data_IF_896976010830
#
_entry.id   IF_896976010830
#
_cell.length_a   1.000
_cell.length_b   1.000
_cell.length_c   1.000
_cell.angle_alpha   90.00
_cell.angle_beta   90.00
_cell.angle_gamma   90.00
#
_symmetry.space_group_name_H-M   'P 1'
#
loop_
_entity.id
_entity.type
_entity.pdbx_description
1 polymer ?
#
# COMPACT_ATOMS: atom_id res chain seq x y z
N UNK A 1 3.99 12.33 -28.69
CA UNK A 1 3.91 13.13 -27.37
C UNK A 1 3.14 12.40 -26.01
N UNK A 2 3.61 12.09 -24.89
CA UNK A 2 3.53 11.21 -24.03
C UNK A 2 3.32 12.35 -23.07
N UNK A 3 2.52 12.31 -22.04
CA UNK A 3 2.69 13.19 -21.04
C UNK A 3 2.14 12.15 -19.82
N UNK A 4 3.01 12.47 -18.93
CA UNK A 4 3.37 11.42 -17.30
C UNK A 4 3.15 12.28 -16.52
N UNK A 5 2.54 12.06 -15.48
CA UNK A 5 2.51 12.91 -13.58
C UNK A 5 4.09 12.35 -13.06
N UNK A 6 4.36 11.22 -13.45
CA UNK A 6 5.34 10.76 -12.50
C UNK A 6 6.68 10.83 -13.57
N UNK A 7 7.53 11.18 -13.43
CA UNK A 7 8.68 11.51 -14.43
C UNK A 7 9.19 10.68 -15.10
N UNK A 8 9.78 9.46 -14.74
CA UNK A 8 10.42 8.41 -14.81
C UNK A 8 10.05 6.88 -13.90
N UNK A 9 8.96 7.10 -12.82
CA UNK A 9 9.15 7.00 -11.74
C UNK A 9 9.19 5.16 -11.35
N UNK A 10 9.24 3.76 -12.48
CA UNK A 10 9.32 2.70 -12.09
C UNK A 10 10.14 1.85 -13.09
N UNK A 11 11.77 1.76 -12.89
CA UNK A 11 12.25 0.96 -13.14
C UNK A 11 13.12 1.45 -14.92
N UNK A 12 14.32 1.64 -15.59
CA UNK A 12 14.54 1.73 -16.65
C UNK A 12 14.11 0.85 -17.33
N UNK A 13 13.47 -0.67 -17.39
CA UNK A 13 12.70 -1.11 -18.19
C UNK A 13 11.22 -0.37 -19.17
N UNK A 14 10.32 0.28 -17.77
CA UNK A 14 9.46 1.35 -18.20
C UNK A 14 9.73 2.43 -18.97
N UNK A 15 10.83 2.60 -18.75
CA UNK A 15 11.65 4.16 -19.47
C UNK A 15 11.75 3.57 -20.88
N UNK A 16 12.36 2.28 -21.37
CA UNK A 16 12.30 1.54 -22.18
C UNK A 16 10.89 2.10 -22.93
N UNK A 17 10.02 1.26 -22.42
CA UNK A 17 8.81 0.97 -23.23
C UNK A 17 7.90 2.29 -23.52
N UNK A 18 7.80 3.17 -22.52
CA UNK A 18 7.69 4.91 -22.72
C UNK A 18 8.37 5.13 -24.07
N UNK A 19 9.54 5.24 -24.42
CA UNK A 19 10.43 5.74 -25.15
C UNK A 19 10.84 5.19 -26.24
N UNK A 20 9.96 3.93 -26.54
CA UNK A 20 9.57 2.95 -27.79
C UNK A 20 8.75 3.44 -27.87
N UNK A 21 7.54 4.16 -27.33
CA UNK A 21 6.20 4.70 -28.33
C UNK A 21 6.35 5.93 -28.21
N UNK A 22 7.26 7.00 -28.00
CA UNK A 22 7.14 8.57 -28.02
C UNK A 22 8.27 7.96 -29.29
N UNK A 23 9.50 7.87 -29.29
CA UNK A 23 10.74 7.78 -30.34
C UNK A 23 10.88 6.32 -30.48
N UNK A 24 10.17 5.76 -31.51
CA UNK A 24 10.45 4.12 -31.73
C UNK A 24 12.19 4.30 -31.73
N UNK A 25 13.11 2.65 -31.67
CA UNK A 25 14.16 2.66 -32.06
C UNK A 25 15.16 3.97 -31.26
N UNK A 26 15.06 4.57 -30.38
CA UNK A 26 16.54 5.29 -29.83
C UNK A 26 17.28 4.78 -28.69
N UNK A 27 16.46 3.82 -28.06
CA UNK A 27 17.35 2.79 -27.12
C UNK A 27 17.31 1.60 -27.59
N UNK A 28 17.31 1.35 -28.79
CA UNK A 28 17.92 -0.03 -29.46
C UNK A 28 16.60 -1.04 -28.93
N UNK A 29 16.84 -2.15 -29.69
CA UNK A 29 16.03 -3.38 -28.86
C UNK A 29 15.93 -3.72 -27.54
N UNK A 30 15.06 -4.38 -26.75
CA UNK A 30 14.93 -4.25 -25.36
C UNK A 30 15.84 -5.09 -24.86
N UNK A 31 16.11 -6.48 -25.78
CA UNK A 31 17.15 -7.17 -25.09
C UNK A 31 18.56 -6.83 -24.20
N UNK A 32 18.97 -5.69 -25.48
CA UNK A 32 20.24 -5.13 -25.49
C UNK A 32 20.54 -3.90 -24.53
N UNK A 33 19.47 -3.17 -24.47
CA UNK A 33 18.51 -2.09 -23.75
C UNK A 33 18.82 -2.44 -22.29
N UNK A 34 18.42 -3.87 -21.95
CA UNK A 34 17.79 -4.59 -20.49
C UNK A 34 19.38 -5.02 -19.86
N UNK A 35 20.56 -5.68 -20.87
CA UNK A 35 21.63 -5.99 -20.13
C UNK A 35 22.55 -4.79 -20.19
N UNK A 36 22.89 -3.74 -20.67
CA UNK A 36 23.53 -2.33 -20.65
C UNK A 36 22.69 -1.62 -19.92
N UNK A 37 21.56 -1.20 -19.48
CA UNK A 37 21.45 -0.25 -18.58
C UNK A 37 20.42 -0.76 -17.14
N UNK A 38 19.18 -1.93 -17.57
CA UNK A 38 18.69 -2.17 -16.72
C UNK A 38 18.73 -2.80 -15.60
N UNK A 39 19.75 -3.88 -16.20
CA UNK A 39 20.19 -5.07 -15.12
C UNK A 39 21.54 -4.66 -14.50
N UNK A 40 22.38 -3.83 -14.98
CA UNK A 40 23.31 -2.96 -14.63
C UNK A 40 23.00 -2.04 -13.05
N UNK A 41 22.06 -1.42 -13.25
CA UNK A 41 21.49 -0.32 -12.42
C UNK A 41 21.22 -1.38 -11.57
N UNK A 42 20.00 -2.16 -12.00
CA UNK A 42 19.47 -3.19 -10.78
C UNK A 42 20.60 -3.78 -9.78
N UNK A 43 21.46 -4.10 -10.23
CA UNK A 43 22.72 -4.38 -9.89
C UNK A 43 23.48 -3.79 -8.71
N UNK A 44 23.46 -2.34 -8.89
CA UNK A 44 24.43 -1.54 -8.21
C UNK A 44 23.25 -0.72 -7.42
N UNK A 45 21.93 -1.08 -7.34
CA UNK A 45 21.03 -0.70 -6.66
C UNK A 45 20.55 -1.91 -4.76
N UNK A 46 21.56 -2.67 -5.06
CA UNK A 46 21.35 -3.60 -4.11
C UNK A 46 22.18 -3.19 -2.65
N UNK A 47 21.60 -3.30 -1.99
CA UNK A 47 22.27 -3.45 -0.26
C UNK A 47 23.83 -3.57 -0.12
N UNK A 48 24.26 -4.89 -0.93
CA UNK A 48 25.32 -5.58 -1.30
C UNK A 48 26.31 -5.15 -2.09
N UNK A 49 26.49 -4.54 -3.06
CA UNK A 49 26.81 -3.84 -4.05
C UNK A 49 27.91 -3.19 -3.79
N UNK A 50 28.96 -4.15 -4.39
CA UNK A 50 30.74 -3.70 -4.65
C UNK A 50 30.65 -2.10 -5.24
N UNK A 51 31.86 -1.54 -4.52
CA UNK A 51 31.67 -0.55 -4.94
C UNK A 51 32.30 -0.12 -6.87
N UNK A 52 32.49 -1.12 -7.50
CA UNK A 52 33.02 -1.40 -9.11
C UNK A 52 31.41 -1.60 -9.21
N UNK A 53 30.38 -2.33 -8.68
CA UNK A 53 28.86 -2.02 -9.12
C UNK A 53 28.03 -0.31 -9.27
N UNK A 54 28.28 0.17 -7.76
CA UNK A 54 27.69 1.82 -7.69
C UNK A 54 28.36 2.49 -8.64
N UNK A 55 29.48 2.99 -8.96
CA UNK A 55 30.12 2.98 -10.41
C UNK A 55 29.66 2.70 -11.44
N UNK A 56 29.92 1.67 -11.88
CA UNK A 56 28.95 1.20 -13.03
C UNK A 56 27.64 1.44 -13.43
N UNK A 57 26.90 1.42 -12.51
CA UNK A 57 25.48 2.00 -12.58
C UNK A 57 25.17 3.48 -12.02
N UNK A 58 26.28 4.36 -11.75
CA UNK A 58 26.53 5.74 -11.81
C UNK A 58 26.91 5.87 -13.44
N UNK A 59 27.64 5.02 -13.79
CA UNK A 59 27.96 5.48 -15.81
C UNK A 59 26.77 5.28 -16.23
N UNK A 60 26.30 3.72 -16.39
CA UNK A 60 25.13 3.50 -16.58
C UNK A 60 23.83 4.66 -16.86
N UNK A 61 23.39 5.47 -16.23
CA UNK A 61 22.39 6.14 -15.14
C UNK A 61 22.94 7.28 -16.16
N UNK A 62 24.30 7.84 -16.09
CA UNK A 62 24.86 8.75 -16.48
C UNK A 62 24.32 9.24 -18.48
N UNK A 63 24.67 7.87 -18.97
CA UNK A 63 24.77 7.27 -20.28
C UNK A 63 23.23 7.54 -20.61
N UNK A 64 22.79 6.64 -19.96
CA UNK A 64 21.04 7.16 -20.11
C UNK A 64 20.32 8.15 -20.20
N UNK A 65 20.82 8.88 -19.52
CA UNK A 65 20.05 10.64 -19.06
C UNK A 65 20.24 11.08 -20.33
N UNK A 66 22.02 11.02 -20.65
CA UNK A 66 21.76 11.73 -21.70
C UNK A 66 21.41 11.28 -23.50
N UNK A 67 21.25 10.29 -23.49
CA UNK A 67 19.96 9.59 -24.54
C UNK A 67 19.00 10.59 -24.80
N UNK A 68 18.42 10.27 -23.72
CA UNK A 68 17.09 10.43 -23.16
C UNK A 68 17.03 12.13 -23.01
N UNK A 69 17.85 12.71 -22.74
CA UNK A 69 17.93 14.54 -22.57
C UNK A 69 16.80 15.52 -23.30
N UNK A 70 17.34 15.11 -24.52
CA UNK A 70 16.63 16.13 -25.61
C UNK A 70 14.87 15.91 -26.40
N UNK A 71 14.71 14.62 -25.58
CA UNK A 71 13.27 13.33 -25.64
C UNK A 71 12.52 14.37 -24.69
N UNK A 72 12.93 14.72 -23.66
CA UNK A 72 12.41 14.44 -21.75
C UNK A 72 12.32 15.66 -21.71
N UNK A 73 11.01 16.43 -21.63
CA UNK A 73 10.81 17.55 -21.12
C UNK A 73 10.19 17.76 -19.71
N UNK A 74 11.14 17.99 -18.74
CA UNK A 74 10.81 17.85 -17.06
C UNK A 74 10.87 19.43 -16.53
N UNK A 75 9.66 19.68 -16.08
CA UNK A 75 9.53 21.40 -15.32
C UNK A 75 9.33 20.64 -14.11
N UNK A 76 10.20 21.34 -13.35
CA UNK A 76 10.04 21.64 -11.79
C UNK A 76 9.14 22.87 -11.69
N UNK A 77 8.44 22.52 -10.38
CA UNK A 77 7.50 23.54 -10.69
C UNK A 77 8.54 24.30 -9.12
N UNK A 78 9.17 25.49 -9.72
CA UNK A 78 10.33 26.16 -9.47
C UNK A 78 9.34 27.39 -8.46
N UNK A 79 10.09 27.73 -6.97
CA UNK A 79 9.04 28.35 -6.10
C UNK A 79 8.88 30.04 -6.74
N UNK A 80 10.27 30.21 -7.11
CA UNK A 80 10.11 32.00 -7.80
C UNK A 80 9.05 32.51 -8.63
N UNK A 81 8.68 31.62 -9.56
CA UNK A 81 7.47 31.93 -10.04
C UNK A 81 5.88 32.18 -9.70
N UNK A 82 5.76 31.26 -8.08
CA UNK A 82 4.79 31.92 -7.92
C UNK A 82 4.75 32.87 -6.81
N UNK A 83 3.36 33.69 -7.13
CA UNK A 83 3.60 34.90 -6.19
C UNK A 83 3.83 34.81 -4.61
N UNK A 84 4.31 36.21 -4.95
CA UNK A 84 4.52 36.56 -3.08
C UNK A 84 3.22 36.04 -2.34
N UNK A 85 3.72 35.15 -1.54
CA UNK A 85 2.54 34.22 -0.41
C UNK A 85 2.43 32.81 -0.45
N UNK A 86 3.25 32.14 -1.29
CA UNK A 86 3.28 30.89 -1.24
C UNK A 86 4.12 30.11 -0.01
N UNK A 87 3.18 29.98 0.76
CA UNK A 87 3.45 28.85 1.87
C UNK A 87 4.33 27.55 1.22
N UNK A 88 5.60 27.56 1.85
CA UNK A 88 6.55 26.57 1.51
C UNK A 88 5.76 25.45 2.28
N UNK A 89 5.59 24.27 1.16
CA UNK A 89 5.10 23.21 1.44
C UNK A 89 5.52 22.12 2.72
N UNK A 90 4.67 22.05 3.92
CA UNK A 90 5.63 21.61 4.77
C UNK A 90 5.21 19.72 5.05
N UNK A 91 6.05 18.81 4.72
CA UNK A 91 5.68 17.66 5.16
C UNK A 91 5.99 16.99 5.79
N UNK A 92 5.11 16.27 6.68
CA UNK A 92 5.70 16.04 8.13
C UNK A 92 5.19 14.43 8.08
N UNK A 93 5.79 13.45 8.65
CA UNK A 93 5.71 12.63 8.85
C UNK A 93 5.47 11.93 10.18
N UNK A 94 4.19 11.66 10.92
CA UNK A 94 3.84 11.35 12.00
C UNK A 94 3.80 9.91 12.41
N UNK A 95 4.27 9.45 13.35
CA UNK A 95 4.91 8.13 14.04
C UNK A 95 4.09 7.99 15.10
N UNK A 96 3.05 7.18 14.70
CA UNK A 96 1.82 6.59 15.37
C UNK A 96 2.02 4.84 15.70
N UNK A 97 1.91 4.72 17.22
CA UNK A 97 1.96 3.75 17.92
C UNK A 97 0.56 3.02 17.58
N UNK A 98 0.71 1.50 17.40
CA UNK A 98 -0.93 0.68 17.67
C UNK A 98 -1.63 0.89 19.20
N UNK A 99 -2.52 0.50 18.54
CA UNK A 99 -3.66 0.58 20.32
C UNK A 99 -3.29 -0.47 20.36
N UNK A 100 -3.81 -0.72 22.05
CA UNK A 100 -3.90 -1.90 22.97
C UNK A 100 -4.89 -3.01 22.10
N UNK A 101 -5.69 -2.64 21.54
CA UNK A 101 -6.32 -3.84 20.46
C UNK A 101 -5.85 -4.18 19.99
N UNK A 102 -5.20 -3.22 18.74
CA UNK A 102 -4.00 -3.65 17.28
C UNK A 102 -3.31 -4.33 18.14
N UNK A 103 -2.25 -3.95 18.82
CA UNK A 103 -1.28 -4.24 19.37
C UNK A 103 -1.56 -6.22 19.88
N UNK A 104 -2.18 -6.24 20.73
CA UNK A 104 -2.68 -7.66 20.65
C UNK A 104 -2.89 -8.57 20.18
N UNK A 105 -3.89 -8.07 18.54
CA UNK A 105 -4.36 -8.58 17.62
C UNK A 105 -3.13 -8.81 16.79
N UNK A 106 -2.15 -7.69 16.72
CA UNK A 106 -0.92 -8.28 15.78
C UNK A 106 -0.23 -9.36 16.24
N UNK A 107 0.44 -8.95 17.93
CA UNK A 107 0.75 -10.62 18.46
C UNK A 107 0.40 -11.29 18.53
N UNK A 108 -1.05 -11.98 18.36
CA UNK A 108 -1.40 -13.11 18.24
C UNK A 108 -1.68 -13.54 16.52
N UNK A 109 -1.56 -12.21 15.65
CA UNK A 109 -1.46 -12.92 14.22
C UNK A 109 -0.88 -13.49 13.72
N UNK A 110 1.07 -12.69 13.82
CA UNK A 110 2.31 -13.21 14.15
C UNK A 110 2.80 -14.79 14.20
N UNK A 111 2.22 -14.94 15.07
CA UNK A 111 2.35 -16.57 15.97
C UNK A 111 1.14 -17.26 15.08
N UNK A 112 0.82 -17.28 14.38
CA UNK A 112 -0.42 -18.19 13.52
C UNK A 112 1.11 -18.77 12.64
N UNK A 113 0.28 -20.11 12.19
CA UNK A 113 0.57 -20.90 11.08
C UNK A 113 1.27 -20.37 9.81
N UNK A 114 0.09 -19.55 9.69
CA UNK A 114 0.31 -18.82 8.00
C UNK A 114 1.13 -18.03 8.04
N UNK A 115 1.70 -17.17 9.38
CA UNK A 115 2.49 -16.31 9.05
C UNK A 115 3.60 -17.16 9.11
N UNK A 116 4.28 -18.38 10.29
CA UNK A 116 5.46 -18.74 9.95
C UNK A 116 5.57 -19.80 8.90
N UNK A 117 4.62 -20.07 7.78
CA UNK A 117 4.62 -20.56 6.42
C UNK A 117 5.26 -19.58 5.80
N UNK A 118 4.53 -18.86 5.73
CA UNK A 118 4.73 -17.74 4.51
C UNK A 118 6.85 -17.09 5.04
N UNK A 119 6.64 -17.37 6.25
CA UNK A 119 8.55 -16.74 6.56
C UNK A 119 9.25 -17.64 6.42
N UNK A 120 8.71 -19.21 6.27
CA UNK A 120 9.60 -20.29 6.28
C UNK A 120 10.43 -20.30 5.38
N UNK A 121 11.95 -20.83 5.07
CA UNK A 121 13.08 -20.70 4.34
C UNK A 121 12.84 -21.78 3.25
N UNK A 122 11.54 -22.79 3.34
CA UNK A 122 11.70 -23.60 2.52
C UNK A 122 10.70 -23.37 1.04
N UNK A 123 11.18 -24.02 0.15
CA UNK A 123 10.78 -23.83 -1.67
C UNK A 123 9.73 -24.24 -1.47
N UNK A 124 8.11 -22.90 -1.06
CA UNK A 124 6.78 -23.17 -1.24
C UNK A 124 6.74 -22.23 -2.74
N UNK A 125 5.75 -23.13 -3.99
CA UNK A 125 5.56 -22.62 -4.92
C UNK A 125 4.60 -20.65 -4.99
N UNK A 126 4.02 -21.08 -3.13
CA UNK A 126 3.07 -20.32 -2.99
C UNK A 126 3.60 -19.43 -1.77
N UNK A 127 4.67 -19.37 -1.36
CA UNK A 127 5.04 -18.48 -0.27
C UNK A 127 5.28 -17.13 -0.52
N UNK A 128 4.63 -16.70 -1.86
CA UNK A 128 4.74 -14.87 -2.14
C UNK A 128 3.62 -14.66 -1.90
N UNK A 129 2.46 -15.46 -2.27
CA UNK A 129 1.16 -15.24 -2.15
C UNK A 129 1.05 -15.12 -0.97
N UNK A 130 1.22 -16.46 0.03
CA UNK A 130 0.82 -16.55 1.59
C UNK A 130 1.40 -15.18 2.07
N UNK A 131 2.94 -14.39 1.74
CA UNK A 131 3.26 -13.50 2.38
C UNK A 131 2.76 -12.63 1.42
N UNK A 132 2.33 -12.02 0.53
CA UNK A 132 1.34 -10.98 0.76
C UNK A 132 -0.19 -10.96 1.03
N UNK A 133 -0.80 -12.22 1.53
CA UNK A 133 -2.31 -11.77 2.18
C UNK A 133 -2.14 -11.78 3.34
N UNK A 134 -1.13 -12.35 4.23
CA UNK A 134 -0.81 -11.94 5.52
C UNK A 134 0.03 -10.21 5.44
N UNK A 135 0.82 -9.68 4.77
CA UNK A 135 0.94 -8.25 4.69
C UNK A 135 0.06 -7.35 4.72
N UNK A 136 -1.76 -7.76 3.43
CA UNK A 136 -2.83 -7.30 3.60
C UNK A 136 -3.57 -6.95 4.57
N UNK A 137 -3.48 -8.60 5.16
CA UNK A 137 -4.45 -8.45 6.35
C UNK A 137 -3.61 -7.64 7.61
N UNK A 138 -2.00 -7.65 7.58
CA UNK A 138 -1.77 -6.53 9.10
C UNK A 138 -1.57 -5.39 8.48
N UNK A 139 -1.69 -4.45 6.87
CA UNK A 139 -2.28 -3.21 6.71
C UNK A 139 -3.38 -3.05 7.00
N UNK A 140 -4.37 -4.10 7.08
CA UNK A 140 -6.41 -3.67 7.11
C UNK A 140 -6.00 -3.18 8.50
N UNK A 141 -5.52 -4.26 9.80
CA UNK A 141 -5.24 -4.24 11.05
C UNK A 141 -4.63 -2.59 11.24
N UNK A 142 -3.52 -2.12 10.79
CA UNK A 142 -2.68 -0.82 11.35
C UNK A 142 -4.24 0.07 10.71
N UNK A 143 -4.69 0.11 9.53
CA UNK A 143 -5.88 0.99 9.62
C UNK A 143 -6.94 0.84 10.29
N UNK A 144 -7.19 -0.02 10.62
CA UNK A 144 -8.78 -0.68 11.53
C UNK A 144 -8.61 -2.03 11.74
N UNK A 145 -9.18 -2.36 12.74
CA UNK A 145 -9.27 -3.58 13.35
C UNK A 145 -10.30 -4.23 12.80
N UNK A 146 -11.70 -3.46 12.58
CA UNK A 146 -12.67 -3.84 12.40
C UNK A 146 -12.42 -4.41 10.91
N UNK A 147 -11.76 -4.38 9.91
CA UNK A 147 -11.71 -4.39 8.76
C UNK A 147 -10.98 -5.91 8.72
N UNK A 148 -10.92 -6.78 9.76
CA UNK A 148 -10.44 -7.97 9.77
C UNK A 148 -11.98 -9.09 10.00
N UNK A 149 -12.70 -8.14 9.77
CA UNK A 149 -14.22 -9.24 9.92
C UNK A 149 -14.16 -9.54 8.49
N UNK A 150 -15.50 -10.60 8.86
CA UNK A 150 -16.05 -10.94 7.38
C UNK A 150 -16.82 -9.77 7.09
N UNK A 151 -16.93 -9.69 5.79
CA UNK A 151 -18.23 -8.07 5.39
C UNK A 151 -19.72 -8.83 5.57
N UNK A 152 -20.12 -9.75 6.18
CA UNK A 152 -21.49 -10.05 6.68
C UNK A 152 -21.48 -9.49 8.21
N UNK A 153 -20.15 -9.89 8.70
CA UNK A 153 -19.89 -9.51 10.18
C UNK A 153 -19.43 -7.87 11.37
N UNK A 154 -19.68 -7.16 9.68
CA UNK A 154 -19.46 -5.95 9.85
C UNK A 154 -20.36 -4.80 9.95
N UNK A 155 -20.83 -5.20 11.24
CA UNK A 155 -22.56 -4.61 11.57
C UNK A 155 -22.16 -2.93 11.87
N UNK A 156 -21.05 -2.46 12.22
CA UNK A 156 -20.31 -1.38 12.37
C UNK A 156 -20.66 -0.22 11.67
N UNK A 157 -20.51 -0.80 10.36
CA UNK A 157 -20.97 -0.20 8.77
C UNK A 157 -22.61 0.57 9.82
N UNK A 158 -23.78 -0.10 9.64
CA UNK A 158 -25.17 0.23 10.35
C UNK A 158 -24.60 1.01 11.25
N UNK A 159 -23.67 1.40 12.10
CA UNK A 159 -23.95 2.12 13.34
C UNK A 159 -22.93 3.49 12.77
N UNK A 160 -23.04 3.90 11.34
CA UNK A 160 -22.26 5.01 10.99
C UNK A 160 -23.20 5.43 9.58
N UNK A 161 -24.61 4.84 9.82
CA UNK A 161 -25.38 4.68 8.06
C UNK A 161 -25.07 4.41 7.09
N UNK A 162 -24.51 3.49 6.56
CA UNK A 162 -23.85 3.05 5.71
C UNK A 162 -24.59 2.54 5.12
N UNK A 163 -25.81 2.38 4.10
CA UNK A 163 -27.15 1.62 4.03
C UNK A 163 -26.00 0.34 2.80
N UNK A 164 -26.42 -0.86 2.81
CA UNK A 164 -25.56 -2.33 2.22
C UNK A 164 -26.57 -2.18 0.96
N UNK A 165 -26.70 -1.23 0.07
CA UNK A 165 -27.62 -1.34 -1.21
C UNK A 165 -26.33 -1.36 -2.27
N UNK A 166 -25.11 -0.82 -1.98
CA UNK A 166 -24.16 -1.67 -2.94
C UNK A 166 -23.89 -2.54 -2.64
N UNK A 167 -24.89 -3.68 -3.36
CA UNK A 167 -24.41 -4.83 -3.58
C UNK A 167 -22.60 -5.00 -4.14
N UNK A 168 -21.36 -5.95 -3.04
CA UNK A 168 -20.57 -5.92 -3.43
C UNK A 168 -19.73 -5.84 -4.94
N UNK A 169 -21.36 -6.47 -6.14
CA UNK A 169 -20.82 -6.26 -7.15
C UNK A 169 -20.77 -5.18 -8.31
N UNK A 170 -21.30 -3.95 -7.61
CA UNK A 170 -21.57 -2.65 -8.37
C UNK A 170 -20.88 -1.49 -7.76
N UNK A 171 -19.87 -1.74 -6.98
CA UNK A 171 -18.70 -1.02 -6.84
C UNK A 171 -17.59 -1.55 -7.80
N UNK A 172 -17.29 -1.33 -8.97
CA UNK A 172 -16.14 -1.86 -9.90
C UNK A 172 -14.56 -1.27 -9.54
N UNK A 173 -14.81 -0.55 -8.30
CA UNK A 173 -13.08 -0.04 -7.71
C UNK A 173 -13.69 -0.79 -6.00
N UNK A 174 -14.08 -2.26 -5.76
CA UNK A 174 -13.73 -2.54 -4.59
C UNK A 174 -12.46 -2.67 -4.68
N UNK A 175 -11.61 -2.30 -3.92
CA UNK A 175 -10.14 -2.12 -3.87
C UNK A 175 -9.60 -3.91 -4.47
N UNK A 176 -9.07 -3.59 -5.47
CA UNK A 176 -8.33 -5.30 -5.33
C UNK A 176 -7.40 -5.74 -4.75
N UNK A 177 -6.98 -5.12 -3.32
CA UNK A 177 -6.65 -5.77 -2.19
C UNK A 177 -8.05 -6.35 -1.38
N UNK A 178 -9.05 -6.03 -0.98
CA UNK A 178 -10.28 -6.26 -0.48
C UNK A 178 -11.13 -7.30 -1.35
N UNK A 179 -10.87 -7.04 -2.96
CA UNK A 179 -11.52 -8.42 -3.51
C UNK A 179 -10.67 -9.58 -3.63
N UNK A 180 -9.27 -9.22 -3.33
CA UNK A 180 -7.95 -10.19 -3.19
C UNK A 180 -8.17 -10.83 -2.42
N UNK A 181 -8.88 -9.89 -1.09
CA UNK A 181 -9.30 -10.99 0.41
C UNK A 181 -10.58 -11.76 0.02
N UNK A 182 -11.43 -11.21 -0.21
CA UNK A 182 -12.60 -11.25 -0.19
C UNK A 182 -12.88 -12.61 -1.53
N UNK A 183 -12.62 -12.35 -2.35
CA UNK A 183 -12.21 -13.59 -3.27
C UNK A 183 -11.68 -14.74 -2.99
N UNK A 184 -11.13 -15.00 -1.88
CA UNK A 184 -10.27 -15.69 -0.87
C UNK A 184 -10.88 -16.79 0.00
N UNK A 185 -12.32 -15.99 0.41
CA UNK A 185 -13.08 -16.36 1.22
C UNK A 185 -14.93 -17.42 0.54
N UNK A 186 -14.36 -17.52 -1.00
CA UNK A 186 -15.57 -18.36 -1.50
C UNK A 186 -15.23 -19.96 -1.84
N UNK A 187 -15.78 -20.48 -1.15
CA UNK A 187 -16.22 -21.92 -0.89
C UNK A 187 -15.17 -22.83 -1.25
N UNK A 188 -14.04 -22.45 -2.19
CA UNK A 188 -13.00 -23.60 -1.84
C UNK A 188 -11.14 -23.45 -2.06
N UNK A 189 -11.39 -23.11 -0.52
CA UNK A 189 -10.60 -22.93 -0.06
C UNK A 189 -9.50 -24.00 -0.48
N UNK A 190 -8.29 -24.10 -0.89
CA UNK A 190 -7.35 -25.17 -1.82
C UNK A 190 -6.83 -25.84 -0.70
N UNK A 191 -6.96 -27.46 -0.73
CA UNK A 191 -6.32 -28.34 -0.26
C UNK A 191 -5.65 -27.83 0.92
N UNK A 192 -4.89 -27.17 0.94
CA UNK A 192 -3.36 -26.57 1.70
C UNK A 192 -3.85 -25.57 2.61
N UNK A 193 -4.89 -24.96 3.21
CA UNK A 193 -5.31 -24.92 3.84
C UNK A 193 -5.01 -26.05 5.22
N UNK A 194 -4.66 -26.45 6.11
CA UNK A 194 -4.84 -27.34 6.92
C UNK A 194 -6.10 -27.10 7.65
N UNK A 195 -6.85 -27.51 7.70
CA UNK A 195 -8.03 -27.68 9.12
C UNK A 195 -7.27 -28.27 10.34
N UNK A 196 -6.17 -27.80 10.68
CA UNK A 196 -5.62 -28.07 11.59
C UNK A 196 -5.40 -27.15 12.92
N UNK A 197 -6.89 -27.29 14.17
CA UNK A 197 -6.41 -26.28 14.67
C UNK A 197 -5.31 -25.67 15.25
N UNK A 198 -5.31 -24.71 14.62
CA UNK A 198 -3.90 -23.49 15.12
C UNK A 198 -5.23 -22.91 16.33
N UNK A 199 -4.63 -22.99 17.38
CA UNK A 199 -4.94 -22.62 18.47
C UNK A 199 -5.08 -20.65 18.58
N UNK A 200 -4.05 -20.43 17.54
CA UNK A 200 -3.24 -18.71 17.86
C UNK A 200 -4.69 -18.33 16.57
N UNK A 201 -4.77 -18.79 15.33
CA UNK A 201 -5.83 -18.20 14.60
C UNK A 201 -7.35 -18.49 15.17
N UNK A 202 -7.61 -19.47 15.84
CA UNK A 202 -8.75 -19.49 16.80
C UNK A 202 -8.98 -18.08 17.75
N UNK A 203 -7.46 -18.41 18.65
CA UNK A 203 -7.42 -17.08 19.38
C UNK A 203 -7.76 -15.43 18.09
N UNK A 204 -7.10 -15.71 17.32
CA UNK A 204 -7.05 -13.89 16.62
C UNK A 204 -8.97 -14.06 16.66
N UNK A 205 -9.46 -14.57 15.89
CA UNK A 205 -10.45 -14.99 15.34
C UNK A 205 -11.60 -14.01 16.27
N UNK A 206 -11.48 -14.95 17.63
CA UNK A 206 -11.99 -14.63 18.67
C UNK A 206 -11.99 -12.97 19.49
N UNK A 207 -10.38 -12.62 19.53
CA UNK A 207 -10.45 -11.33 19.31
C UNK A 207 -10.98 -10.12 18.65
N UNK A 208 -11.05 -10.63 17.49
CA UNK A 208 -11.77 -9.24 16.36
C UNK A 208 -12.68 -9.53 16.58
N UNK A 209 -13.95 -10.89 16.79
CA UNK A 209 -15.30 -10.63 17.00
C UNK A 209 -15.53 -10.22 18.38
N UNK A 210 -14.58 -10.12 19.48
CA UNK A 210 -14.76 -9.72 20.28
C UNK A 210 -14.99 -8.06 20.45
N UNK A 211 -14.92 -7.21 19.50
CA UNK A 211 -14.62 -6.07 19.27
C UNK A 211 -15.62 -5.24 19.20
N UNK A 212 -16.11 -3.91 19.80
CA UNK A 212 -17.12 -3.31 20.30
C UNK A 212 -17.76 -2.45 18.49
N UNK A 213 -18.58 -2.67 18.29
CA UNK A 213 -18.91 -2.22 17.10
C UNK A 213 -20.58 -1.53 17.06
N UNK A 214 -20.89 -1.18 18.26
CA UNK A 214 -22.08 -0.62 18.57
C UNK A 214 -22.11 1.08 18.93
N UNK A 215 -21.16 1.10 19.04
CA UNK A 215 -20.99 3.03 19.55
C UNK A 215 -19.38 3.59 18.48
N UNK A 216 -19.80 4.57 17.96
CA UNK A 216 -18.67 5.58 16.79
C UNK A 216 -17.76 6.02 17.52
N UNK A 217 -17.46 6.16 19.01
CA UNK A 217 -16.31 6.37 19.92
C UNK A 217 -15.29 5.37 20.27
N UNK A 218 -16.34 4.54 20.46
CA UNK A 218 -15.46 2.91 20.91
C UNK A 218 -14.84 2.80 19.42
N UNK A 219 -15.54 2.82 18.40
CA UNK A 219 -14.87 1.88 17.33
C UNK A 219 -13.89 2.91 16.65
N UNK A 220 -13.50 4.39 17.08
CA UNK A 220 -12.63 5.32 16.60
C UNK A 220 -11.64 5.22 17.81
N UNK A 221 -11.81 4.58 18.95
CA UNK A 221 -10.69 4.34 20.14
C UNK A 221 -10.19 2.86 19.52
N UNK A 222 -10.24 2.31 18.96
CA UNK A 222 -10.04 0.89 18.53
C UNK A 222 -8.51 1.09 17.33
N UNK A 223 -8.78 2.28 16.84
CA UNK A 223 -7.36 2.69 16.10
C UNK A 223 -6.74 3.73 16.40
N UNK A 224 -5.67 3.47 16.29
CA UNK A 224 -4.70 5.12 16.81
C UNK A 224 -4.54 6.13 15.40
N UNK A 225 -4.73 5.21 14.55
CA UNK A 225 -4.60 6.40 12.88
C UNK A 225 -5.77 7.24 12.86
N UNK A 226 -7.05 6.32 13.77
CA UNK A 226 -8.38 7.37 13.34
C UNK A 226 -8.10 8.39 14.89
N UNK A 227 -7.71 8.03 16.09
CA UNK A 227 -7.51 8.85 17.11
C UNK A 227 -6.66 9.62 17.25
N UNK A 228 -5.79 9.63 16.08
CA UNK A 228 -4.91 10.90 15.52
C UNK A 228 -5.44 12.43 14.76
N UNK A 229 -5.98 11.74 13.90
CA UNK A 229 -6.86 12.13 12.86
C UNK A 229 -7.70 13.04 13.52
N UNK A 230 -8.74 12.24 14.08
CA UNK A 230 -9.94 13.24 14.76
C UNK A 230 -9.44 13.77 15.96
N UNK A 231 -8.56 14.25 16.70
CA UNK A 231 -7.32 15.09 17.04
C UNK A 231 -6.58 16.14 16.25
N UNK A 232 -5.98 15.91 14.97
CA UNK A 232 -5.86 17.00 13.84
C UNK A 232 -6.74 17.51 13.07
N UNK A 233 -8.24 16.81 13.41
CA UNK A 233 -8.94 17.39 12.33
C UNK A 233 -9.53 18.82 13.26
N UNK A 234 -9.95 18.61 14.55
CA UNK A 234 -10.46 18.92 15.39
C UNK A 234 -9.45 20.41 15.51
N UNK A 235 -8.15 20.28 15.61
CA UNK A 235 -7.32 21.55 16.00
C UNK A 235 -7.29 21.93 14.32
N UNK A 236 -7.50 21.42 13.03
CA UNK A 236 -7.07 22.24 11.96
C UNK A 236 -8.66 22.83 11.43
N UNK A 237 -9.74 22.42 11.66
CA UNK A 237 -11.09 23.26 11.78
C UNK A 237 -11.15 24.47 12.86
N UNK A 238 -10.34 23.89 14.28
CA UNK A 238 -10.69 25.57 14.64
C UNK A 238 -9.78 26.40 14.47
N UNK A 239 -8.80 26.04 13.56
CA UNK A 239 -7.83 26.80 12.75
C UNK A 239 -8.22 27.47 11.93
N UNK A 240 -9.37 26.81 11.27
CA UNK A 240 -10.16 27.16 9.88
C UNK A 240 -9.55 26.91 8.36
N UNK A 241 -8.65 26.01 8.76
CA UNK A 241 -8.18 25.46 8.00
C UNK A 241 -9.57 24.10 6.90
N UNK A 242 -8.74 23.92 6.06
CA UNK A 242 -9.77 23.30 4.48
C UNK A 242 -8.79 22.15 5.02
N UNK A 243 -9.22 20.39 4.63
CA UNK A 243 -8.10 19.53 4.92
C UNK A 243 -9.09 18.65 3.80
N UNK A 244 -7.52 18.00 3.39
CA UNK A 244 -7.89 17.39 1.66
C UNK A 244 -7.32 15.75 2.63
N UNK A 245 -8.16 14.80 2.41
CA UNK A 245 -8.18 13.62 3.50
C UNK A 245 -7.36 12.56 1.96
N UNK A 246 -6.68 11.84 1.69
CA UNK A 246 -6.42 10.73 1.14
C UNK A 246 -6.51 9.50 1.58
N UNK A 247 -7.33 8.32 1.54
CA UNK A 247 -7.32 7.12 1.49
C UNK A 247 -7.57 6.38 0.50
N UNK A 248 -6.74 5.54 0.83
CA UNK A 248 -6.57 3.98 -0.48
C UNK A 248 -7.96 2.84 -0.39
N UNK A 249 -8.04 3.07 0.82
CA UNK A 249 -9.01 2.38 0.61
C UNK A 249 -10.40 2.85 1.22
N UNK A 250 -11.76 2.53 0.14
CA UNK A 250 -13.05 2.94 0.03
C UNK A 250 -13.89 2.58 1.67
N UNK A 251 -13.75 1.74 1.96
CA UNK A 251 -13.77 1.06 3.18
C UNK A 251 -13.15 1.99 4.56
N UNK A 252 -12.14 2.58 3.89
CA UNK A 252 -11.77 3.44 5.72
C UNK A 252 -12.51 5.13 5.42
N UNK A 253 -13.18 5.45 4.57
CA UNK A 253 -13.71 6.50 4.11
C UNK A 253 -15.13 6.64 4.92
N UNK A 254 -15.93 5.25 4.80
CA UNK A 254 -17.10 5.27 5.76
C UNK A 254 -16.78 5.41 7.00
N UNK A 255 -16.09 5.27 7.87
CA UNK A 255 -15.34 5.10 8.80
C UNK A 255 -14.56 6.45 9.66
N UNK A 256 -14.72 7.78 8.46
CA UNK A 256 -14.52 9.07 8.33
C UNK A 256 -15.20 9.94 8.32
N UNK A 257 -16.45 9.66 7.48
CA UNK A 257 -17.68 10.75 7.38
C UNK A 257 -17.91 10.35 8.69
#
# INVERSE_FOLDING_TARGET
FLLTGTPIQNTPSDLWALMEIAVPGLLGEFATFKNTFAEVIKRGNRREATETQERNKDRAVEELNALIYDYVLRREKYVDEITEGDVSKLEVIVWIGLSEEQLGIYREYITTRQVRRACSKGQDQQKGMHALRCISKLRSLCNHPLFLLPSEEQEWRAAFGVTCDASPQDNPEQDDLQLALDNSDSSEDPDWIDNEDDGAMDNYNRMIRALPQDDGRKIEALSSKLQVLHCLLRRLRDGGHRVLLFCPWTSMLDLVQ
#
